data_IF_492493274822
#
_entry.id   IF_492493274822
#
_cell.length_a   1.000
_cell.length_b   1.000
_cell.length_c   1.000
_cell.angle_alpha   90.00
_cell.angle_beta   90.00
_cell.angle_gamma   90.00
#
_symmetry.space_group_name_H-M   'P 1'
#
loop_
_entity.id
_entity.type
_entity.pdbx_description
1 polymer ?
#
# COMPACT_ATOMS: atom_id res chain seq x y z
N UNK A 1 -2.92 -63.44 32.43
CA UNK A 1 -1.73 -63.64 33.51
C UNK A 1 -1.03 -62.10 32.97
N UNK A 2 -0.32 -61.05 33.45
CA UNK A 2 0.71 -60.57 32.94
C UNK A 2 0.49 -59.16 31.69
N UNK A 3 0.06 -58.06 32.14
CA UNK A 3 0.18 -56.73 31.58
C UNK A 3 1.94 -56.67 31.45
N UNK A 4 2.67 -56.06 30.71
CA UNK A 4 3.95 -54.80 30.52
C UNK A 4 3.75 -53.67 29.64
N UNK A 5 3.25 -52.58 30.31
CA UNK A 5 3.70 -51.33 29.53
C UNK A 5 5.40 -51.11 29.81
N UNK A 6 6.18 -50.22 28.96
CA UNK A 6 7.71 -50.01 28.84
C UNK A 6 7.40 -48.41 28.44
N UNK A 7 7.49 -47.30 28.99
CA UNK A 7 7.74 -45.90 29.31
C UNK A 7 9.16 -45.86 29.32
N UNK A 8 9.76 -44.67 28.62
CA UNK A 8 10.88 -44.16 28.93
C UNK A 8 11.52 -43.12 27.47
N UNK A 9 12.00 -42.05 27.39
CA UNK A 9 12.39 -41.01 28.49
C UNK A 9 12.40 -39.73 27.65
N UNK A 10 12.39 -38.85 28.18
CA UNK A 10 13.09 -37.52 27.27
C UNK A 10 14.14 -37.22 27.79
N UNK A 11 15.11 -36.42 27.11
CA UNK A 11 16.36 -35.53 27.40
C UNK A 11 15.92 -34.30 28.01
N UNK A 12 16.63 -33.57 29.37
CA UNK A 12 16.25 -31.86 28.69
C UNK A 12 16.89 -30.63 28.20
N UNK A 13 16.18 -29.84 28.15
CA UNK A 13 16.56 -28.56 28.22
C UNK A 13 17.76 -27.90 29.00
N UNK A 14 18.76 -27.38 28.46
CA UNK A 14 19.80 -26.31 28.88
C UNK A 14 19.31 -24.45 29.14
N UNK A 15 19.57 -24.17 30.25
CA UNK A 15 19.22 -22.73 29.61
C UNK A 15 20.26 -21.80 29.95
N UNK A 16 20.46 -21.24 28.81
CA UNK A 16 21.35 -20.36 28.77
C UNK A 16 21.44 -18.56 29.55
N UNK A 17 22.45 -18.80 30.41
CA UNK A 17 22.47 -17.50 31.70
C UNK A 17 23.51 -16.31 30.81
N UNK A 18 22.95 -15.73 30.53
CA UNK A 18 23.87 -14.16 30.01
C UNK A 18 23.91 -13.39 31.70
N UNK A 19 25.21 -13.09 32.45
CA UNK A 19 25.87 -11.73 33.37
C UNK A 19 26.57 -10.82 32.69
N UNK A 20 26.18 -9.63 33.55
CA UNK A 20 27.47 -8.80 33.73
C UNK A 20 27.45 -7.48 33.01
N UNK A 21 26.98 -6.60 33.91
CA UNK A 21 26.73 -5.17 33.89
C UNK A 21 28.60 -4.61 33.97
N UNK A 22 29.31 -3.63 32.98
CA UNK A 22 30.19 -2.50 34.22
C UNK A 22 30.16 -1.46 33.04
N UNK A 23 30.44 -0.29 33.82
CA UNK A 23 30.33 1.22 33.47
C UNK A 23 31.91 1.34 33.25
N UNK A 24 31.64 3.07 32.48
CA UNK A 24 32.90 3.85 31.67
C UNK A 24 34.23 3.91 32.50
N UNK A 25 34.82 5.67 32.27
CA UNK A 25 34.35 6.44 31.47
C UNK A 25 35.90 7.12 31.08
N UNK A 26 35.54 8.29 30.57
CA UNK A 26 36.38 9.45 30.22
C UNK A 26 37.15 10.57 29.88
N UNK A 27 37.27 11.37 29.40
CA UNK A 27 37.72 12.66 28.65
C UNK A 27 38.49 12.94 27.94
N UNK A 28 38.48 14.04 27.44
CA UNK A 28 39.58 14.64 26.25
C UNK A 28 38.87 16.30 25.90
N UNK A 29 39.37 17.01 26.12
CA UNK A 29 38.91 18.52 26.00
C UNK A 29 39.62 19.13 24.97
N UNK A 30 39.12 20.49 24.19
CA UNK A 30 39.94 21.80 23.83
C UNK A 30 40.52 20.96 22.44
N UNK A 31 40.67 22.33 21.82
CA UNK A 31 40.66 24.04 21.94
C UNK A 31 40.68 24.38 20.26
N UNK A 32 39.86 25.62 19.92
CA UNK A 32 39.81 26.52 18.83
C UNK A 32 40.48 26.12 17.84
N UNK A 33 39.78 26.97 16.64
CA UNK A 33 40.53 27.79 15.54
C UNK A 33 39.52 28.36 14.43
N UNK A 34 39.13 29.58 15.20
CA UNK A 34 38.34 30.24 14.09
C UNK A 34 39.32 31.81 13.57
N UNK A 35 38.81 31.57 12.20
CA UNK A 35 39.47 32.96 11.02
C UNK A 35 38.46 33.76 10.03
N UNK A 36 38.08 34.83 10.78
CA UNK A 36 37.74 35.89 10.29
C UNK A 36 37.75 36.32 8.92
N UNK A 37 37.17 37.10 7.86
CA UNK A 37 37.19 38.37 7.26
C UNK A 37 36.88 38.34 5.79
N UNK A 38 36.12 38.79 5.55
CA UNK A 38 35.88 40.19 4.73
C UNK A 38 35.63 40.29 3.28
N UNK A 39 34.77 41.16 2.57
CA UNK A 39 34.74 41.76 1.22
C UNK A 39 33.00 41.56 0.82
N UNK A 40 32.43 42.50 0.90
CA UNK A 40 31.87 43.60 0.56
C UNK A 40 32.07 43.72 -1.22
N UNK A 41 31.42 44.26 -1.44
CA UNK A 41 29.35 44.62 -1.29
C UNK A 41 28.61 45.34 -3.20
N UNK A 42 27.82 45.37 -3.19
CA UNK A 42 27.09 45.32 -4.54
C UNK A 42 27.19 47.08 -5.15
N UNK A 43 26.96 46.64 -6.54
CA UNK A 43 26.54 47.66 -7.17
C UNK A 43 24.77 47.10 -8.23
N UNK A 44 24.10 48.13 -7.67
CA UNK A 44 23.07 48.59 -8.64
C UNK A 44 22.88 49.13 -9.49
N UNK A 45 22.43 49.40 -10.82
CA UNK A 45 22.17 50.48 -12.24
C UNK A 45 20.37 50.33 -12.32
N UNK A 46 20.10 51.20 -12.37
CA UNK A 46 18.56 51.56 -12.64
C UNK A 46 18.15 51.72 -14.12
N UNK A 47 17.10 51.73 -14.30
CA UNK A 47 16.18 52.57 -15.42
C UNK A 47 15.27 53.17 -15.29
N UNK A 48 15.01 54.07 -15.64
CA UNK A 48 13.59 55.08 -15.53
C UNK A 48 12.62 54.68 -16.33
N UNK A 49 11.63 55.15 -15.81
CA UNK A 49 10.09 55.43 -16.65
C UNK A 49 9.97 55.76 -17.77
N UNK A 50 9.42 55.54 -19.16
CA UNK A 50 8.08 56.62 -19.50
C UNK A 50 7.13 56.25 -19.87
N UNK A 51 5.95 56.69 -19.31
CA UNK A 51 4.39 56.69 -20.26
C UNK A 51 4.28 57.07 -21.23
N UNK A 52 3.43 57.04 -22.11
CA UNK A 52 2.51 57.53 -22.98
C UNK A 52 1.79 56.69 -23.84
N UNK A 53 0.37 56.94 -24.16
CA UNK A 53 -0.52 56.98 -24.56
C UNK A 53 -1.37 55.54 -25.85
N UNK A 54 -2.58 55.36 -25.17
CA UNK A 54 -3.62 55.11 -25.96
C UNK A 54 -3.42 55.07 -27.61
N UNK A 55 -3.83 54.30 -28.12
CA UNK A 55 -4.90 54.23 -29.34
C UNK A 55 -5.69 52.79 -29.47
N UNK A 56 -7.15 53.20 -29.17
CA UNK A 56 -8.40 52.29 -29.66
C UNK A 56 -8.21 51.17 -30.83
N UNK A 57 -8.20 49.91 -30.28
CA UNK A 57 -8.89 49.35 -31.70
C UNK A 57 -10.08 48.85 -31.00
N UNK A 58 -11.27 49.07 -31.45
CA UNK A 58 -12.27 48.30 -31.30
C UNK A 58 -12.51 46.81 -32.46
N UNK A 59 -12.47 45.41 -31.62
CA UNK A 59 -12.93 44.77 -32.56
C UNK A 59 -14.26 44.01 -31.91
N UNK A 60 -15.17 44.23 -32.56
CA UNK A 60 -16.50 43.70 -31.95
C UNK A 60 -16.37 41.74 -32.96
N UNK A 61 -16.08 41.05 -31.38
CA UNK A 61 -16.27 39.31 -31.76
C UNK A 61 -17.36 38.94 -31.64
N UNK A 62 -18.22 38.11 -32.17
CA UNK A 62 -19.17 37.21 -32.02
C UNK A 62 -19.40 36.32 -30.64
N UNK A 63 -20.30 36.50 -29.67
CA UNK A 63 -20.03 35.63 -28.58
C UNK A 63 -21.06 34.62 -28.93
N UNK A 64 -20.57 33.39 -29.42
CA UNK A 64 -21.14 32.24 -29.70
C UNK A 64 -21.31 32.05 -28.25
N UNK A 65 -22.75 31.60 -27.10
CA UNK A 65 -22.21 30.97 -25.69
C UNK A 65 -22.50 29.39 -26.17
N UNK A 66 -21.21 28.86 -26.52
CA UNK A 66 -21.15 27.72 -26.14
C UNK A 66 -20.65 27.32 -24.22
N UNK A 67 -21.95 26.65 -24.17
CA UNK A 67 -22.17 25.82 -22.71
C UNK A 67 -20.67 25.14 -22.48
N UNK A 68 -19.56 25.56 -21.98
CA UNK A 68 -18.32 25.22 -21.94
C UNK A 68 -19.02 24.33 -20.34
N UNK A 69 -19.07 23.18 -20.21
CA UNK A 69 -18.83 22.29 -19.01
C UNK A 69 -17.88 22.45 -18.73
N UNK A 70 -17.63 23.33 -17.55
CA UNK A 70 -15.63 23.36 -16.62
C UNK A 70 -15.45 21.53 -16.38
N UNK A 71 -14.13 21.19 -16.71
CA UNK A 71 -13.63 19.99 -16.38
C UNK A 71 -13.63 19.81 -14.32
N UNK A 72 -13.69 18.63 -14.58
CA UNK A 72 -14.18 18.16 -12.94
C UNK A 72 -12.74 18.97 -11.82
N UNK A 73 -12.52 19.91 -11.28
CA UNK A 73 -11.45 20.51 -10.30
C UNK A 73 -11.30 19.15 -9.24
N UNK A 74 -9.76 19.49 -8.80
CA UNK A 74 -8.90 18.71 -7.96
C UNK A 74 -9.63 18.00 -6.62
N UNK A 75 -11.07 18.88 -6.62
CA UNK A 75 -11.72 18.45 -5.76
C UNK A 75 -12.86 17.26 -5.68
N UNK A 76 -12.87 16.59 -6.66
CA UNK A 76 -13.72 15.63 -7.45
C UNK A 76 -12.93 14.10 -6.73
N UNK A 77 -11.46 14.03 -6.59
CA UNK A 77 -10.53 13.03 -6.98
C UNK A 77 -10.40 13.13 -5.18
N UNK A 78 -11.00 13.86 -4.64
CA UNK A 78 -10.65 13.39 -2.82
C UNK A 78 -11.93 12.97 -1.89
N UNK A 79 -13.21 13.06 -3.15
CA UNK A 79 -14.30 12.70 -2.28
C UNK A 79 -13.88 11.19 -1.89
N UNK A 80 -14.53 10.92 -0.49
CA UNK A 80 -14.61 9.98 0.46
C UNK A 80 -15.74 8.61 -0.40
N UNK A 81 -14.79 7.23 -1.02
CA UNK A 81 -15.63 6.50 -1.52
C UNK A 81 -16.70 6.07 -0.84
N UNK A 82 -17.34 6.36 0.43
CA UNK A 82 -18.32 6.38 1.15
C UNK A 82 -19.70 7.01 0.49
N UNK A 83 -19.17 7.90 -0.31
CA UNK A 83 -19.95 8.28 -0.93
C UNK A 83 -20.23 8.26 -2.75
N UNK A 84 -19.33 7.08 -2.84
CA UNK A 84 -19.82 6.59 -4.77
C UNK A 84 -20.87 6.13 -4.66
N UNK A 85 -22.01 6.69 -6.05
CA UNK A 85 -23.16 6.17 -6.31
C UNK A 85 -22.81 4.98 -6.96
N UNK A 86 -23.88 3.90 -6.66
CA UNK A 86 -23.89 2.50 -7.38
C UNK A 86 -23.20 2.35 -9.00
N UNK A 87 -23.41 3.16 -9.49
CA UNK A 87 -22.30 3.31 -10.67
C UNK A 87 -21.41 4.31 -10.49
N UNK A 88 -20.23 3.89 -10.72
CA UNK A 88 -18.96 4.32 -11.30
C UNK A 88 -19.15 4.88 -12.95
N UNK A 89 -18.73 6.09 -12.67
CA UNK A 89 -19.11 6.89 -14.26
C UNK A 89 -17.95 6.57 -15.02
N UNK A 90 -16.44 6.66 -14.08
CA UNK A 90 -15.46 6.47 -14.79
C UNK A 90 -14.98 4.85 -14.97
N UNK A 91 -15.84 3.62 -14.65
CA UNK A 91 -16.00 2.54 -14.91
C UNK A 91 -15.17 2.61 -16.10
N UNK A 92 -15.36 3.14 -17.28
CA UNK A 92 -14.60 2.73 -18.78
C UNK A 92 -13.40 2.56 -18.61
N UNK A 93 -13.15 2.99 -17.59
CA UNK A 93 -11.03 3.27 -17.18
C UNK A 93 -10.61 2.02 -16.26
N UNK A 94 -11.37 1.20 -15.60
CA UNK A 94 -11.14 -0.05 -15.01
C UNK A 94 -10.31 -1.10 -16.18
N UNK A 95 -9.10 -1.25 -16.37
CA UNK A 95 -8.48 -2.41 -16.83
C UNK A 95 -8.61 -3.83 -15.83
N UNK A 96 -9.19 -4.43 -16.68
CA UNK A 96 -8.83 -6.18 -15.75
C UNK A 96 -7.25 -6.53 -16.22
N UNK A 97 -6.74 -7.43 -15.00
CA UNK A 97 -5.41 -7.82 -15.21
C UNK A 97 -5.11 -9.16 -15.08
N UNK A 98 -6.34 -10.21 -14.76
CA UNK A 98 -6.85 -11.49 -15.11
C UNK A 98 -7.67 -11.62 -15.52
N UNK A 99 -7.25 -12.44 -17.05
CA UNK A 99 -8.59 -12.91 -17.55
C UNK A 99 -9.54 -13.95 -17.14
N UNK A 100 -9.20 -14.68 -15.80
CA UNK A 100 -10.25 -15.35 -15.44
C UNK A 100 -9.88 -16.99 -15.83
N UNK A 101 -8.56 -17.18 -16.94
CA UNK A 101 -8.28 -18.53 -16.84
C UNK A 101 -7.05 -18.73 -17.38
N UNK A 102 -6.34 -18.03 -17.28
CA UNK A 102 -5.12 -18.27 -17.42
C UNK A 102 -3.94 -17.46 -16.53
N UNK A 103 -2.53 -17.77 -15.77
CA UNK A 103 -1.81 -16.85 -15.27
C UNK A 103 -0.81 -15.76 -16.46
N UNK A 104 -1.73 -15.38 -17.21
CA UNK A 104 -0.63 -14.69 -18.45
C UNK A 104 -0.48 -13.00 -17.81
N UNK A 105 0.73 -12.70 -17.74
CA UNK A 105 1.30 -11.72 -17.54
C UNK A 105 1.21 -11.76 -15.84
N UNK A 106 1.05 -13.22 -15.27
CA UNK A 106 1.93 -13.38 -13.55
C UNK A 106 2.85 -14.41 -13.92
N UNK A 107 3.36 -14.42 -12.62
CA UNK A 107 4.58 -15.04 -12.64
C UNK A 107 4.82 -15.38 -11.12
N UNK A 108 4.87 -16.98 -10.71
CA UNK A 108 5.00 -16.88 -9.02
C UNK A 108 5.84 -18.80 -9.17
N UNK A 109 5.81 -19.43 -8.22
CA UNK A 109 6.52 -20.84 -8.00
C UNK A 109 5.19 -21.42 -8.52
N UNK A 110 5.33 -22.83 -9.52
CA UNK A 110 3.86 -23.27 -9.97
C UNK A 110 2.95 -24.64 -9.07
N UNK A 111 4.03 -24.38 -7.67
CA UNK A 111 3.68 -25.42 -6.82
C UNK A 111 2.57 -24.62 -5.80
N UNK A 112 2.64 -23.63 -6.14
CA UNK A 112 1.47 -22.96 -5.41
C UNK A 112 0.55 -22.04 -5.87
N UNK A 113 0.45 -21.68 -7.15
CA UNK A 113 -0.26 -21.10 -7.82
C UNK A 113 -0.82 -21.80 -8.85
N UNK A 114 -2.27 -21.80 -8.81
CA UNK A 114 -3.23 -22.44 -10.30
C UNK A 114 -4.60 -21.04 -10.61
N UNK A 115 -4.82 -21.54 -11.44
CA UNK A 115 -6.43 -20.95 -11.99
C UNK A 115 -7.72 -22.10 -11.45
N UNK A 116 -8.27 -21.54 -11.09
CA UNK A 116 -10.07 -22.37 -10.59
C UNK A 116 -10.87 -21.25 -10.66
N UNK A 117 -11.78 -21.82 -11.30
CA UNK A 117 -13.28 -21.45 -10.90
C UNK A 117 -13.35 -20.13 -11.25
N UNK A 118 -12.38 -19.29 -12.18
CA UNK A 118 -12.47 -17.50 -12.46
C UNK A 118 -11.50 -17.36 -11.07
N UNK A 119 -10.76 -17.88 -10.83
CA UNK A 119 -10.27 -17.20 -9.88
C UNK A 119 -8.33 -17.57 -10.18
N UNK A 120 -7.56 -16.71 -9.27
CA UNK A 120 -6.36 -16.99 -9.04
C UNK A 120 -6.38 -17.64 -7.97
N UNK A 121 -5.70 -18.72 -7.73
CA UNK A 121 -5.46 -19.64 -6.21
C UNK A 121 -3.97 -19.96 -5.99
N UNK A 122 -3.78 -19.07 -4.84
CA UNK A 122 -2.60 -19.53 -3.79
C UNK A 122 -3.13 -20.69 -2.95
N UNK A 123 -2.27 -21.80 -3.26
CA UNK A 123 -2.35 -23.09 -1.57
C UNK A 123 -1.17 -23.70 -1.50
N UNK A 124 -1.56 -23.93 0.13
CA UNK A 124 -0.45 -25.14 0.76
C UNK A 124 -1.47 -25.96 1.30
N UNK A 125 -0.58 -26.81 1.28
CA UNK A 125 -1.32 -28.41 1.75
C UNK A 125 -0.68 -28.93 3.35
N UNK A 126 -0.94 -29.56 3.94
CA UNK A 126 0.62 -30.25 4.45
C UNK A 126 1.29 -31.35 3.66
N UNK A 127 0.68 -32.02 2.79
CA UNK A 127 1.48 -32.54 1.79
C UNK A 127 2.36 -31.40 0.42
N UNK A 128 1.91 -29.97 0.22
CA UNK A 128 2.65 -29.28 -0.35
C UNK A 128 2.80 -28.29 1.09
N UNK A 129 3.87 -28.15 1.62
CA UNK A 129 4.04 -27.09 2.56
C UNK A 129 4.50 -26.04 2.09
N UNK A 130 3.79 -24.72 3.13
CA UNK A 130 4.63 -23.44 2.35
C UNK A 130 5.59 -22.82 3.61
N UNK A 131 6.94 -23.36 3.45
CA UNK A 131 8.00 -23.26 4.54
C UNK A 131 8.79 -21.84 4.26
N UNK A 132 8.71 -21.07 3.53
CA UNK A 132 8.80 -19.70 3.10
C UNK A 132 7.45 -19.07 2.37
N UNK A 133 7.53 -17.93 2.50
CA UNK A 133 6.53 -16.95 2.00
C UNK A 133 6.57 -16.83 0.38
N UNK A 134 6.02 -16.96 -0.74
CA UNK A 134 6.33 -17.05 -2.05
C UNK A 134 4.94 -15.69 -2.56
N UNK A 135 5.38 -15.61 -3.29
CA UNK A 135 4.96 -14.16 -3.92
C UNK A 135 4.14 -14.69 -5.41
N UNK A 136 3.35 -14.50 -6.25
CA UNK A 136 2.54 -13.87 -7.68
C UNK A 136 2.52 -13.15 -7.86
N UNK A 137 3.72 -12.67 -9.01
CA UNK A 137 4.23 -11.47 -9.43
C UNK A 137 3.51 -11.20 -10.93
N UNK A 138 2.95 -9.78 -10.91
CA UNK A 138 2.20 -9.29 -11.92
C UNK A 138 3.27 -8.41 -12.42
N UNK A 139 3.83 -8.72 -14.04
CA UNK A 139 4.11 -7.89 -14.93
C UNK A 139 4.62 -6.47 -15.30
N UNK A 140 3.01 -5.97 -14.91
CA UNK A 140 2.78 -4.66 -14.86
C UNK A 140 4.07 -3.75 -13.69
N UNK A 141 4.13 -2.43 -13.73
CA UNK A 141 4.82 -1.90 -12.99
C UNK A 141 3.73 -0.38 -13.23
N UNK A 142 3.47 -0.17 -11.60
CA UNK A 142 2.40 0.75 -11.08
C UNK A 142 2.99 1.93 -10.63
N UNK A 143 2.45 3.31 -10.76
CA UNK A 143 2.86 4.42 -9.83
C UNK A 143 1.76 4.71 -9.75
N UNK A 144 0.77 5.64 -10.14
CA UNK A 144 -0.17 6.28 -9.37
C UNK A 144 -1.49 5.49 -10.21
N UNK A 145 -2.39 4.81 -9.14
CA UNK A 145 -3.51 3.90 -9.79
C UNK A 145 -4.18 3.96 -8.32
N UNK A 146 -5.90 3.16 -8.82
CA UNK A 146 -6.84 2.71 -8.07
C UNK A 146 -6.43 1.35 -8.32
N UNK A 147 -6.56 0.24 -7.52
CA UNK A 147 -6.86 -1.21 -7.71
C UNK A 147 -7.54 -1.98 -6.94
N UNK A 148 -8.82 -2.49 -7.71
CA UNK A 148 -9.74 -3.57 -6.88
C UNK A 148 -9.69 -4.74 -7.49
N UNK A 149 -10.08 -5.56 -6.37
CA UNK A 149 -9.97 -7.18 -6.46
C UNK A 149 -11.08 -7.63 -5.29
N UNK A 150 -11.61 -9.16 -5.54
CA UNK A 150 -12.32 -9.89 -5.10
C UNK A 150 -11.04 -10.33 -4.28
N UNK A 151 -11.19 -10.79 -3.13
CA UNK A 151 -10.62 -11.65 -1.71
C UNK A 151 -11.42 -12.77 -0.98
N UNK A 152 -10.86 -14.11 -0.69
CA UNK A 152 -11.22 -15.34 -0.27
C UNK A 152 -10.23 -15.83 0.36
N UNK A 153 -10.28 -16.38 1.72
CA UNK A 153 -9.18 -17.29 2.66
C UNK A 153 -10.05 -18.35 2.85
N UNK A 154 -9.18 -19.52 3.02
CA UNK A 154 -9.63 -20.39 3.46
C UNK A 154 -8.17 -21.33 4.34
N UNK A 155 -8.90 -21.63 5.48
CA UNK A 155 -8.04 -22.06 6.67
C UNK A 155 -7.97 -21.08 8.00
N UNK A 156 -7.56 -22.13 9.23
CA UNK A 156 -7.77 -20.85 10.23
C UNK A 156 -6.74 -19.82 10.49
N UNK A 157 -5.60 -20.35 9.77
CA UNK A 157 -4.30 -19.11 10.07
C UNK A 157 -3.73 -19.07 8.29
N UNK A 158 -4.73 -18.54 7.45
CA UNK A 158 -4.42 -18.37 6.59
C UNK A 158 -4.34 -16.61 6.14
N UNK A 159 -3.20 -16.33 5.80
CA UNK A 159 -2.82 -14.76 5.72
C UNK A 159 -2.27 -14.80 4.67
N UNK A 160 -2.87 -13.52 4.14
CA UNK A 160 -2.18 -13.01 2.19
C UNK A 160 -2.22 -11.96 2.61
N UNK A 161 -1.87 -10.98 1.28
CA UNK A 161 -1.90 -9.70 1.18
C UNK A 161 -1.51 -9.63 -0.32
N UNK A 162 -2.13 -7.90 -0.84
CA UNK A 162 -1.59 -7.79 -2.32
C UNK A 162 -0.50 -6.59 -1.98
N UNK A 163 0.78 -7.14 -2.46
CA UNK A 163 1.97 -6.14 -2.57
C UNK A 163 1.82 -5.36 -3.66
N UNK A 164 2.58 -4.05 -3.22
CA UNK A 164 1.98 -3.28 -4.39
C UNK A 164 3.14 -1.95 -4.27
N UNK A 165 3.46 -1.49 -5.52
CA UNK A 165 4.26 -0.77 -5.39
C UNK A 165 6.08 -1.09 -5.25
N UNK A 166 6.07 -2.43 -5.03
CA UNK A 166 7.09 -3.59 -4.14
C UNK A 166 7.82 -3.84 -5.79
N UNK A 167 9.57 -4.02 -4.92
CA UNK A 167 10.39 -4.74 -5.69
C UNK A 167 11.12 -5.89 -5.53
N UNK A 168 10.74 -6.64 -6.62
CA UNK A 168 11.34 -8.25 -6.53
C UNK A 168 12.47 -8.05 -5.73
N UNK A 169 13.23 -8.90 -4.47
CA UNK A 169 13.72 -8.80 -3.84
C UNK A 169 14.85 -10.16 -3.30
N UNK A 170 16.07 -10.18 -4.01
CA UNK A 170 16.75 -11.43 -3.99
C UNK A 170 17.52 -11.61 -2.21
N UNK A 171 16.34 -12.13 -1.26
CA UNK A 171 16.88 -13.04 -0.05
C UNK A 171 16.50 -14.08 -0.52
N UNK A 172 17.34 -15.27 0.70
CA UNK A 172 16.59 -16.54 0.63
C UNK A 172 15.16 -17.01 0.80
N UNK A 173 14.81 -16.97 -0.07
CA UNK A 173 13.45 -17.82 -0.39
C UNK A 173 13.37 -18.84 -1.94
N UNK A 174 12.36 -18.78 -2.33
CA UNK A 174 11.66 -19.57 -3.90
C UNK A 174 12.32 -18.53 -4.81
N UNK A 175 12.79 -17.46 -4.82
CA UNK A 175 13.27 -16.43 -5.99
C UNK A 175 11.73 -15.75 -6.42
N UNK A 176 10.97 -15.57 -5.87
CA UNK A 176 9.73 -15.12 -5.88
C UNK A 176 9.71 -13.47 -4.37
N UNK A 177 10.70 -13.64 -3.94
CA UNK A 177 10.22 -12.57 -2.89
C UNK A 177 10.34 -11.27 -3.24
N UNK A 178 9.97 -10.11 -2.50
CA UNK A 178 9.69 -8.92 -2.71
C UNK A 178 9.74 -8.10 -1.28
N UNK A 179 10.21 -6.93 -1.86
CA UNK A 179 9.85 -5.77 -0.66
C UNK A 179 9.38 -4.71 -1.07
N UNK A 180 8.86 -3.86 0.07
CA UNK A 180 7.82 -3.00 -0.16
C UNK A 180 6.26 -3.14 0.56
N UNK A 181 5.27 -2.45 0.01
CA UNK A 181 4.21 -2.34 0.61
C UNK A 181 2.87 -3.45 0.57
N UNK A 182 2.16 -4.11 1.08
CA UNK A 182 1.34 -4.85 1.31
C UNK A 182 0.04 -4.12 2.08
N UNK A 183 -1.18 -4.86 1.43
CA UNK A 183 -1.78 -4.65 1.83
C UNK A 183 -2.16 -6.04 1.90
N UNK A 184 -2.67 -5.93 3.75
CA UNK A 184 -2.34 -7.09 4.36
C UNK A 184 -4.46 -7.74 4.18
N UNK A 185 -4.32 -9.29 4.35
CA UNK A 185 -5.84 -9.69 4.40
C UNK A 185 -5.94 -11.07 5.00
N UNK A 186 -6.01 -11.50 6.07
CA UNK A 186 -6.22 -12.84 7.13
C UNK A 186 -7.31 -13.14 7.73
N UNK A 187 -7.41 -14.52 7.58
CA UNK A 187 -9.21 -15.20 7.94
C UNK A 187 -9.24 -14.95 9.57
N UNK A 188 -8.12 -14.60 10.29
CA UNK A 188 -9.36 -14.20 11.49
C UNK A 188 -9.23 -12.46 11.85
N UNK A 189 -8.91 -11.62 10.77
CA UNK A 189 -9.44 -9.98 10.43
C UNK A 189 -8.57 -9.41 11.44
N UNK A 190 -7.03 -10.51 12.06
CA UNK A 190 -5.73 -9.50 12.86
C UNK A 190 -5.59 -8.35 12.19
N UNK A 191 -4.90 -8.37 10.78
CA UNK A 191 -4.20 -8.02 10.04
C UNK A 191 -5.33 -7.17 8.89
N UNK A 192 -5.94 -7.63 8.44
CA UNK A 192 -6.41 -7.23 7.47
C UNK A 192 -7.18 -5.97 7.38
N UNK A 193 -6.27 -5.05 6.14
CA UNK A 193 -6.68 -4.06 6.23
C UNK A 193 -5.68 -2.95 6.72
N UNK A 194 -4.54 -3.81 7.00
CA UNK A 194 -3.26 -2.88 7.25
C UNK A 194 -2.35 -2.41 6.56
N UNK A 195 -1.47 -1.46 6.51
CA UNK A 195 0.21 -1.25 5.94
C UNK A 195 1.11 -1.93 6.55
N UNK A 196 1.14 -3.51 5.57
CA UNK A 196 2.98 -3.95 5.99
C UNK A 196 3.57 -3.58 4.85
N UNK A 197 4.79 -3.40 5.71
CA UNK A 197 6.12 -3.33 4.71
C UNK A 197 7.21 -3.98 4.59
N UNK A 198 6.86 -4.99 3.44
CA UNK A 198 7.78 -6.37 3.80
C UNK A 198 9.24 -5.77 3.52
N UNK A 199 10.15 -5.87 4.14
CA UNK A 199 11.73 -5.84 4.60
C UNK A 199 11.72 -3.81 4.59
N UNK A 200 10.94 -3.92 5.16
CA UNK A 200 10.78 -2.46 5.56
C UNK A 200 10.34 -1.90 6.81
N UNK A 201 9.40 -1.13 7.12
CA UNK A 201 8.77 -1.21 8.20
C UNK A 201 8.02 -2.34 9.16
N UNK A 202 7.73 -3.26 8.81
CA UNK A 202 6.71 -4.00 9.15
C UNK A 202 5.21 -3.60 9.05
N UNK A 203 4.33 -4.03 10.17
CA UNK A 203 3.25 -3.05 10.64
C UNK A 203 3.61 -1.53 10.75
N UNK A 204 3.33 -0.89 9.38
CA UNK A 204 3.48 0.48 9.02
C UNK A 204 2.36 1.20 9.73
N UNK A 205 1.15 0.52 8.88
CA UNK A 205 0.02 1.24 9.59
C UNK A 205 -1.30 0.49 9.80
N UNK A 206 -1.48 0.87 11.23
CA UNK A 206 -2.66 -0.23 11.95
C UNK A 206 -3.94 0.11 10.87
N UNK A 207 -5.38 -1.04 10.87
CA UNK A 207 -6.67 -0.38 10.80
C UNK A 207 -7.52 0.22 11.85
N UNK A 208 -7.78 1.66 11.36
CA UNK A 208 -8.12 2.64 11.82
C UNK A 208 -7.06 3.40 11.80
N UNK A 209 -6.08 3.45 11.70
CA UNK A 209 -5.10 4.58 11.23
C UNK A 209 -5.02 5.36 10.18
N UNK A 210 -4.73 6.83 10.66
CA UNK A 210 -4.34 7.61 9.46
C UNK A 210 -3.29 8.14 9.65
N UNK A 211 -1.97 8.14 9.06
CA UNK A 211 -0.74 8.51 9.43
C UNK A 211 -0.25 8.88 8.71
N UNK A 212 0.83 9.91 8.60
CA UNK A 212 1.63 10.84 7.65
C UNK A 212 3.06 10.10 8.42
N UNK A 213 3.86 9.78 7.37
CA UNK A 213 5.52 9.26 8.00
C UNK A 213 5.79 10.65 7.07
N UNK A 214 6.97 11.25 8.01
CA UNK A 214 7.51 12.47 7.91
C UNK A 214 8.92 11.82 7.05
N UNK A 215 9.48 13.07 6.61
CA UNK A 215 11.17 12.68 5.80
C UNK A 215 12.07 12.20 6.84
N UNK A 216 12.47 11.98 8.25
CA UNK A 216 12.96 11.66 9.04
C UNK A 216 12.67 10.36 9.17
N UNK A 217 11.39 10.00 9.26
CA UNK A 217 10.58 8.63 8.77
C UNK A 217 9.57 8.19 10.33
N UNK A 218 9.77 9.62 11.06
CA UNK A 218 8.80 9.97 12.58
C UNK A 218 7.07 9.67 11.72
N UNK A 219 6.29 9.50 12.38
CA UNK A 219 5.26 9.19 12.60
C UNK A 219 4.28 10.53 13.12
N UNK A 220 2.96 11.02 12.45
CA UNK A 220 2.25 11.68 12.70
C UNK A 220 0.83 11.56 12.65
N UNK A 221 0.01 11.43 13.34
CA UNK A 221 -1.47 10.89 13.15
C UNK A 221 -2.44 12.19 12.69
N UNK A 222 -2.87 11.73 11.58
CA UNK A 222 -3.54 13.25 10.42
C UNK A 222 -4.67 13.27 10.79
N UNK A 223 -5.63 12.20 11.19
CA UNK A 223 -6.97 11.96 11.07
C UNK A 223 -7.10 11.05 12.43
N UNK A 224 -8.25 11.59 13.53
CA UNK A 224 -8.56 10.36 15.03
C UNK A 224 -8.71 9.10 14.43
N UNK A 225 -7.53 8.10 15.26
CA UNK A 225 -7.81 6.67 15.07
C UNK A 225 -9.32 6.31 14.97
N UNK A 226 -9.82 5.54 14.20
CA UNK A 226 -11.36 4.69 14.09
C UNK A 226 -10.87 3.86 15.31
N UNK A 227 -11.39 3.33 15.81
CA UNK A 227 -11.73 1.66 16.51
C UNK A 227 -11.72 0.65 15.90
N UNK A 228 -10.32 -0.16 15.98
CA UNK A 228 -10.41 -1.73 15.39
C UNK A 228 -11.34 -2.15 15.11
N UNK A 229 -12.09 -2.40 16.33
CA UNK A 229 -12.91 -3.68 16.71
C UNK A 229 -14.39 -2.94 15.87
N UNK A 230 -14.76 -2.18 16.01
CA UNK A 230 -15.49 -1.62 14.60
C UNK A 230 -15.21 -1.71 13.17
N UNK A 231 -14.24 -1.52 12.80
CA UNK A 231 -14.01 -1.84 10.97
C UNK A 231 -14.13 -3.69 11.26
N UNK A 232 -13.67 -4.43 12.35
CA UNK A 232 -13.55 -5.88 12.42
C UNK A 232 -14.57 -6.13 12.40
N UNK A 233 -15.91 -5.47 13.02
CA UNK A 233 -16.81 -6.41 12.96
C UNK A 233 -17.88 -6.35 11.19
N UNK A 234 -17.44 -5.09 10.64
CA UNK A 234 -17.86 -4.93 9.21
C UNK A 234 -17.43 -6.10 8.71
N UNK A 235 -16.16 -6.43 8.73
CA UNK A 235 -15.53 -7.86 7.88
C UNK A 235 -16.15 -9.27 8.45
N UNK A 236 -16.44 -9.41 9.69
CA UNK A 236 -16.86 -10.20 10.59
C UNK A 236 -18.37 -10.45 9.95
N UNK A 237 -19.14 -9.60 9.49
CA UNK A 237 -20.41 -9.41 9.13
C UNK A 237 -20.50 -9.65 8.22
N UNK A 238 -19.53 -9.53 6.84
CA UNK A 238 -19.69 -10.24 5.63
C UNK A 238 -19.06 -11.51 5.34
N UNK A 239 -18.22 -12.14 6.45
CA UNK A 239 -18.10 -13.47 6.61
C UNK A 239 -18.76 -14.32 7.00
N UNK A 240 -19.84 -13.69 8.01
CA UNK A 240 -21.10 -14.24 8.46
C UNK A 240 -22.10 -14.37 7.69
N UNK A 241 -22.26 -13.42 6.58
CA UNK A 241 -23.61 -13.35 5.47
C UNK A 241 -23.45 -14.27 4.07
N UNK A 242 -24.07 -15.11 4.60
CA UNK A 242 -24.09 -16.53 3.19
C UNK A 242 -24.11 -15.50 1.68
N UNK A 243 -24.92 -14.66 1.75
CA UNK A 243 -24.88 -13.97 0.03
C UNK A 243 -23.35 -13.24 -0.43
N UNK A 244 -22.61 -13.33 0.65
CA UNK A 244 -20.96 -13.01 0.21
C UNK A 244 -20.37 -14.40 -0.01
N UNK A 245 -20.68 -14.73 0.31
CA UNK A 245 -19.77 -16.79 0.53
C UNK A 245 -18.47 -16.60 1.05
N UNK A 246 -18.04 -15.39 1.63
CA UNK A 246 -17.09 -15.12 2.44
C UNK A 246 -15.78 -14.61 1.12
N UNK A 247 -16.44 -13.94 0.58
CA UNK A 247 -15.63 -12.77 -0.71
C UNK A 247 -15.62 -11.31 0.38
N UNK A 248 -14.52 -10.90 0.08
CA UNK A 248 -14.11 -9.48 0.52
C UNK A 248 -14.15 -8.65 -0.65
N UNK A 249 -14.45 -7.57 -0.95
CA UNK A 249 -14.19 -6.68 -2.21
C UNK A 249 -13.00 -5.53 -1.45
N UNK A 250 -11.89 -5.43 -1.91
CA UNK A 250 -10.61 -4.86 -1.39
C UNK A 250 -10.93 -3.71 -2.59
N UNK A 251 -10.07 -2.54 -2.20
CA UNK A 251 -9.73 -1.03 -3.12
C UNK A 251 -8.57 -1.06 -2.55
N UNK A 252 -7.51 -0.92 -3.14
CA UNK A 252 -5.89 0.12 -2.91
C UNK A 252 -5.76 1.61 -3.45
N UNK A 253 -6.22 2.55 -3.41
CA UNK A 253 -5.79 3.33 -3.79
C UNK A 253 -4.23 4.23 -3.46
N UNK A 254 -3.39 3.87 -4.52
CA UNK A 254 -1.90 5.01 -4.16
C UNK A 254 -1.85 6.17 -5.36
N UNK A 255 -2.14 7.35 -4.46
CA UNK A 255 -2.05 8.48 -5.81
C UNK A 255 -0.80 9.53 -5.03
N UNK A 256 0.25 9.28 -5.68
CA UNK A 256 1.24 9.93 -4.98
C UNK A 256 2.26 9.67 -3.98
N UNK A 257 1.77 10.15 -2.81
CA UNK A 257 2.34 9.56 -1.52
C UNK A 257 1.53 9.23 -0.42
N UNK A 258 -0.03 9.06 -1.12
CA UNK A 258 -1.02 8.98 -0.23
C UNK A 258 -1.81 7.52 -0.93
N UNK A 259 -1.47 6.73 0.53
CA UNK A 259 -1.95 5.16 0.49
C UNK A 259 -3.17 4.95 0.92
N UNK A 260 -4.61 4.26 0.43
CA UNK A 260 -5.29 3.66 1.00
C UNK A 260 -5.76 2.67 0.99
N UNK A 261 -6.36 1.96 2.14
CA UNK A 261 -7.14 0.34 2.14
C UNK A 261 -8.05 0.72 2.30
N UNK A 262 -9.44 0.11 1.16
CA UNK A 262 -10.63 0.16 1.04
C UNK A 262 -10.91 -1.82 1.70
N UNK A 263 -11.70 -2.28 2.17
CA UNK A 263 -12.34 -3.30 2.62
C UNK A 263 -14.21 -2.79 2.57
N UNK A 264 -15.12 -3.80 1.49
CA UNK A 264 -16.33 -3.88 1.47
C UNK A 264 -16.56 -2.28 1.34
N UNK A 265 -16.29 -1.66 1.12
CA UNK A 265 -16.71 0.09 1.16
C UNK A 265 -16.41 1.11 1.83
N UNK A 266 -15.62 0.19 3.22
CA UNK A 266 -15.07 0.67 4.26
C UNK A 266 -13.47 1.07 4.35
N UNK A 267 -13.07 2.38 4.14
CA UNK A 267 -11.88 2.77 4.55
C UNK A 267 -11.37 2.24 5.91
N UNK A 268 -9.99 1.49 5.53
CA UNK A 268 -9.26 0.96 6.65
C UNK A 268 -8.08 1.25 7.10
N UNK A 269 -7.28 2.22 6.48
CA UNK A 269 -6.18 2.78 6.74
C UNK A 269 -6.39 3.97 5.69
N UNK A 270 -5.16 4.86 6.63
CA UNK A 270 -4.38 5.74 5.67
C UNK A 270 -3.29 6.18 5.82
N UNK A 271 -2.27 6.15 4.85
CA UNK A 271 -1.22 7.14 4.71
C UNK A 271 -0.61 7.73 4.10
N UNK A 272 0.12 8.53 4.21
CA UNK A 272 0.82 9.73 3.76
C UNK A 272 2.29 9.95 3.73
N UNK A 273 2.97 9.05 2.83
CA UNK A 273 4.71 8.81 3.13
C UNK A 273 5.65 9.58 2.25
N UNK A 274 5.86 10.52 3.49
CA UNK A 274 7.11 11.56 2.75
C UNK A 274 8.35 11.33 3.84
N UNK A 275 8.70 10.25 4.03
CA UNK A 275 9.43 9.16 4.52
C UNK A 275 10.41 8.92 2.86
N UNK A 276 12.30 9.45 3.26
CA UNK A 276 12.93 9.15 2.41
C UNK A 276 13.23 8.07 1.34
N UNK A 277 12.28 7.16 2.30
CA UNK A 277 12.05 5.51 1.62
C UNK A 277 10.66 5.23 0.78
N UNK A 278 9.76 6.02 0.34
CA UNK A 278 8.74 6.24 -0.41
C UNK A 278 8.75 5.60 -1.37
N UNK A 279 8.16 4.47 -1.83
CA UNK A 279 8.40 3.92 -3.01
C UNK A 279 7.06 4.61 -3.73
N UNK A 280 7.57 4.95 -5.13
CA UNK A 280 6.46 5.82 -6.24
C UNK A 280 5.66 5.05 -6.80
N UNK A 281 6.84 3.51 -6.90
CA UNK A 281 5.93 2.64 -8.18
C UNK A 281 6.72 1.40 -7.99
N UNK A 282 5.81 0.43 -8.67
CA UNK A 282 6.61 -0.79 -8.13
C UNK A 282 5.51 -1.83 -8.83
N UNK A 283 5.46 -3.12 -8.82
CA UNK A 283 4.92 -4.52 -9.03
C UNK A 283 4.09 -4.86 -8.11
N UNK A 284 2.93 -5.07 -8.77
CA UNK A 284 1.70 -5.97 -7.74
C UNK A 284 2.46 -7.45 -7.47
N UNK A 285 2.33 -7.90 -6.26
CA UNK A 285 2.06 -9.49 -6.38
C UNK A 285 1.59 -9.81 -5.24
N UNK A 286 0.60 -11.19 -5.42
CA UNK A 286 -0.44 -11.77 -4.44
C UNK A 286 0.27 -12.90 -3.67
N UNK A 287 -0.01 -12.69 -2.04
CA UNK A 287 1.17 -13.47 -1.40
C UNK A 287 0.16 -15.09 -0.84
N UNK A 288 1.26 -15.97 -0.88
CA UNK A 288 1.38 -16.90 -0.09
C UNK A 288 1.87 -17.36 0.80
N UNK A 289 1.26 -17.35 2.34
CA UNK A 289 2.38 -17.13 3.76
C UNK A 289 2.74 -18.03 4.27
N UNK A 290 4.11 -18.24 4.71
CA UNK A 290 4.43 -19.11 5.54
C UNK A 290 3.70 -19.83 6.42
N UNK A 291 3.40 -20.93 6.82
CA UNK A 291 2.84 -21.71 8.14
C UNK A 291 2.03 -22.60 7.81
N UNK A 292 0.42 -22.63 8.47
CA UNK A 292 -0.67 -23.52 8.22
C UNK A 292 -1.25 -23.57 6.84
N UNK A 293 -1.53 -24.88 6.76
CA UNK A 293 -2.19 -24.54 5.22
C UNK A 293 -3.50 -23.82 5.25
N UNK A 294 -3.84 -23.34 3.59
CA UNK A 294 -4.55 -22.41 3.47
C UNK A 294 -4.58 -22.31 2.07
N UNK A 295 -6.05 -21.41 1.48
CA UNK A 295 -6.08 -21.00 0.20
C UNK A 295 -6.46 -19.78 0.02
N UNK A 296 -5.66 -18.89 -0.55
CA UNK A 296 -6.36 -17.55 -1.08
C UNK A 296 -6.75 -17.66 -2.42
N UNK A 297 -7.93 -17.35 -2.91
CA UNK A 297 -8.55 -16.93 -4.33
C UNK A 297 -8.76 -15.78 -4.39
N UNK A 298 -8.32 -14.99 -5.39
CA UNK A 298 -8.68 -14.02 -5.87
C UNK A 298 -9.38 -13.46 -7.12
N UNK A 299 -10.28 -12.91 -7.47
CA UNK A 299 -10.76 -12.54 -8.98
C UNK A 299 -11.51 -10.93 -9.07
N UNK A 300 -11.66 -10.75 -9.91
CA UNK A 300 -12.16 -9.48 -10.63
C UNK A 300 -11.18 -8.41 -10.40
N UNK A 301 -10.06 -9.05 -10.59
CA UNK A 301 -8.22 -7.71 -10.44
C UNK A 301 -8.43 -6.58 -11.45
N UNK A 302 -8.75 -5.32 -11.13
CA UNK A 302 -9.06 -4.42 -11.98
C UNK A 302 -8.28 -3.24 -11.70
N UNK A 303 -7.80 -2.24 -12.49
CA UNK A 303 -6.34 -1.72 -12.39
C UNK A 303 -7.39 -0.36 -13.58
N UNK A 304 -7.40 1.03 -12.11
CA UNK A 304 -7.22 2.16 -12.84
C UNK A 304 -6.55 3.11 -12.88
N UNK A 305 -5.28 3.52 -13.69
CA UNK A 305 -4.32 4.05 -13.59
C UNK A 305 -4.79 5.39 -13.03
N UNK A 306 -3.97 6.46 -11.92
CA UNK A 306 -4.39 7.95 -12.14
C UNK A 306 -3.61 8.72 -12.74
N UNK A 307 -4.20 9.52 -13.67
CA UNK A 307 -3.32 10.48 -14.71
C UNK A 307 -2.62 11.63 -14.07
N UNK A 308 -1.34 11.88 -14.14
CA UNK A 308 -0.81 13.51 -13.61
C UNK A 308 -1.62 14.28 -12.80
N UNK A 309 -1.37 14.81 -12.00
CA UNK A 309 -2.44 15.79 -11.25
C UNK A 309 -1.90 17.14 -12.23
N UNK A 310 -2.88 17.68 -13.33
CA UNK A 310 -3.44 18.99 -13.66
C UNK A 310 -2.78 20.15 -12.55
N UNK A 311 -2.41 20.45 -12.98
CA UNK A 311 -1.81 22.10 -11.81
C UNK A 311 -2.80 22.70 -11.89
N UNK A 312 -3.21 23.57 -10.95
CA UNK A 312 -4.37 24.20 -11.18
C UNK A 312 -3.35 25.55 -11.93
N UNK A 313 -4.01 25.81 -13.18
CA UNK A 313 -4.00 26.96 -14.15
C UNK A 313 -3.72 28.24 -13.05
N UNK A 314 -1.90 28.54 -13.29
CA UNK A 314 -1.51 29.77 -12.14
C UNK A 314 -2.26 31.17 -13.10
N UNK A 315 -3.02 31.42 -12.55
CA UNK A 315 -4.48 32.68 -12.41
C UNK A 315 -3.17 33.40 -12.23
N UNK A 316 -2.77 34.39 -13.53
CA UNK A 316 -1.44 35.22 -13.64
C UNK A 316 -2.54 36.26 -13.47
N UNK A 317 -2.38 37.32 -12.41
CA UNK A 317 -2.72 38.64 -11.89
C UNK A 317 -2.83 39.75 -13.23
#
# INVERSE_FOLDING_TARGET
>A
MFSLSLSFNRPAQTPFKEAGTTAGPTCGRTVFGACDGRGGGPIATSYPDRMVLNTLAVVATILLAGAATEPPTDASRREPLSQRTDVDPDEHRWVPIFDGTTLEGWRGNPRFWTVEDGCIVGRSTPENPCTVTTYLHHHAVLDDFELTFEIKLEGEGANSGMQYRSTPWSTPGDGFDVSGYQADFDKAHRYSGILYETYGRGIAVGRGQAIRFNKDGSKKEIEPARPDADLKKVLVAVDADPATEGWHRYLIVADGRRLEHWIDGQRVMLAEDHDSRFAGEGILALQVHQGPPMVVRVRDIRVRKLGPKKQPEEVNP
#
